data_IF_446121518673
#
_entry.id   IF_446121518673
#
_cell.length_a   1.000
_cell.length_b   1.000
_cell.length_c   1.000
_cell.angle_alpha   90.00
_cell.angle_beta   90.00
_cell.angle_gamma   90.00
#
_symmetry.space_group_name_H-M   'P 1'
#
loop_
_entity.id
_entity.type
_entity.pdbx_description
1 polymer ?
#
# COMPACT_ATOMS: atom_id res chain seq x y z
N UNK A 1 -2.49 31.80 -21.70
CA UNK A 1 -2.81 32.96 -21.08
C UNK A 1 -4.47 32.84 -20.06
N UNK A 2 -4.45 32.30 -19.33
CA UNK A 2 -5.84 32.09 -18.41
C UNK A 2 -5.47 31.77 -17.02
N UNK A 3 -5.13 32.61 -16.02
CA UNK A 3 -4.71 32.16 -14.89
C UNK A 3 -6.67 32.39 -14.33
N UNK A 4 -6.76 31.71 -13.23
CA UNK A 4 -7.91 31.90 -12.33
C UNK A 4 -6.99 31.56 -10.87
N UNK A 5 -7.06 32.52 -10.38
CA UNK A 5 -6.66 32.54 -8.75
C UNK A 5 -8.18 33.08 -7.87
N UNK A 6 -8.83 31.82 -6.57
CA UNK A 6 -9.27 32.37 -6.01
C UNK A 6 -8.80 31.57 -4.55
N UNK A 7 -8.26 32.38 -3.85
CA UNK A 7 -8.44 32.34 -2.28
C UNK A 7 -9.65 32.85 -1.63
N UNK A 8 -9.81 32.20 -0.46
CA UNK A 8 -10.52 33.30 0.40
C UNK A 8 -11.09 31.61 1.69
N UNK A 9 -10.39 31.85 2.97
CA UNK A 9 -10.33 32.65 3.81
C UNK A 9 -11.38 32.31 5.15
N UNK A 10 -10.40 31.81 6.24
CA UNK A 10 -10.87 32.10 7.52
C UNK A 10 -12.25 32.49 8.05
N UNK A 11 -13.13 31.45 8.98
CA UNK A 11 -13.84 31.44 10.40
C UNK A 11 -13.44 31.09 11.61
N UNK A 12 -13.14 31.90 12.64
CA UNK A 12 -12.84 31.53 13.79
C UNK A 12 -14.25 31.62 14.52
N UNK A 13 -14.84 30.82 15.52
CA UNK A 13 -16.02 30.88 16.22
C UNK A 13 -16.29 29.96 17.41
N UNK A 14 -16.06 29.67 18.54
CA UNK A 14 -16.92 30.84 19.43
C UNK A 14 -16.38 30.33 21.02
N UNK A 15 -16.48 31.41 21.92
CA UNK A 15 -16.24 30.96 23.09
C UNK A 15 -16.76 29.95 23.61
N UNK A 16 -16.53 29.43 25.39
CA UNK A 16 -17.65 29.00 25.72
C UNK A 16 -17.22 28.03 27.32
N UNK A 17 -16.92 29.01 27.98
CA UNK A 17 -16.32 28.42 29.67
C UNK A 17 -17.70 28.37 29.88
N UNK A 18 -17.65 26.68 30.72
CA UNK A 18 -18.26 26.36 31.62
C UNK A 18 -17.41 25.61 32.44
N UNK A 19 -17.35 25.51 33.76
CA UNK A 19 -16.96 24.62 35.12
C UNK A 19 -17.92 24.25 35.96
N UNK A 20 -17.92 22.70 36.00
CA UNK A 20 -18.64 22.08 36.92
C UNK A 20 -17.69 21.51 37.39
N UNK A 21 -17.97 20.72 38.81
CA UNK A 21 -17.15 20.03 39.48
C UNK A 21 -18.02 18.97 40.17
N UNK A 22 -17.36 17.69 40.86
CA UNK A 22 -17.13 16.79 40.00
C UNK A 22 -17.96 15.04 40.88
N UNK A 23 -18.71 14.19 40.02
CA UNK A 23 -18.80 12.89 40.73
C UNK A 23 -19.00 11.79 39.16
N UNK A 24 -18.45 10.61 39.85
CA UNK A 24 -18.98 9.39 39.30
C UNK A 24 -18.42 8.59 38.21
N UNK A 25 -17.63 7.77 38.34
CA UNK A 25 -17.18 6.93 37.42
C UNK A 25 -18.04 5.77 36.78
N UNK A 26 -18.36 5.83 35.92
CA UNK A 26 -17.70 4.48 35.26
C UNK A 26 -16.30 4.33 34.32
N UNK A 27 -15.52 2.96 33.89
CA UNK A 27 -14.62 2.73 33.52
C UNK A 27 -15.57 2.46 31.91
N UNK A 28 -15.05 3.58 30.71
CA UNK A 28 -15.49 2.98 29.66
C UNK A 28 -14.21 2.41 29.34
N UNK A 29 -14.19 1.25 28.74
CA UNK A 29 -13.43 0.71 28.20
C UNK A 29 -13.00 1.15 26.59
N UNK A 30 -11.97 1.54 26.62
CA UNK A 30 -10.88 2.18 25.55
C UNK A 30 -11.33 1.06 24.55
N UNK A 31 -11.92 1.32 23.29
CA UNK A 31 -12.25 0.70 21.93
C UNK A 31 -11.46 1.09 21.21
N UNK A 32 -10.52 0.46 21.17
CA UNK A 32 -9.41 0.43 20.56
C UNK A 32 -10.30 0.47 18.80
N UNK A 33 -10.02 1.65 18.51
CA UNK A 33 -10.80 1.80 16.62
C UNK A 33 -9.89 0.57 15.92
N UNK A 34 -10.55 -0.71 15.65
CA UNK A 34 -9.92 -1.62 14.57
C UNK A 34 -9.93 -0.84 13.83
N UNK A 35 -8.91 -0.71 13.13
CA UNK A 35 -9.00 -0.53 11.94
C UNK A 35 -9.06 -1.61 11.02
N UNK A 36 -9.80 -1.34 10.00
CA UNK A 36 -10.40 -2.52 9.10
C UNK A 36 -8.86 -2.69 8.39
N UNK A 37 -9.11 -3.84 8.74
CA UNK A 37 -7.97 -5.14 8.04
C UNK A 37 -8.14 -4.62 6.31
N UNK A 38 -7.31 -4.30 5.96
CA UNK A 38 -7.45 -3.80 4.11
C UNK A 38 -7.37 -4.97 3.72
N UNK A 39 -8.74 -5.28 3.19
CA UNK A 39 -8.87 -6.60 2.41
C UNK A 39 -7.95 -7.09 1.19
N UNK A 40 -6.65 -7.86 1.63
CA UNK A 40 -5.79 -7.93 0.52
C UNK A 40 -6.22 -7.82 -0.93
N UNK A 41 -6.00 -7.19 -1.64
CA UNK A 41 -6.46 -6.88 -3.38
C UNK A 41 -5.53 -8.60 -3.60
N UNK A 42 -6.83 -9.20 -4.15
CA UNK A 42 -6.01 -10.27 -5.24
C UNK A 42 -5.42 -10.14 -5.84
N UNK A 43 -3.90 -11.23 -5.49
CA UNK A 43 -2.64 -11.35 -6.24
C UNK A 43 -2.93 -11.82 -7.59
N UNK A 44 -1.90 -11.22 -8.64
CA UNK A 44 -2.03 -12.26 -9.67
C UNK A 44 -0.39 -13.09 -10.22
N UNK A 45 -0.85 -14.14 -10.83
CA UNK A 45 0.13 -15.24 -11.14
C UNK A 45 1.31 -14.57 -11.49
N UNK A 46 2.49 -14.69 -11.24
CA UNK A 46 3.81 -14.15 -11.34
C UNK A 46 4.14 -15.05 -12.73
N UNK A 47 3.84 -16.36 -12.69
CA UNK A 47 4.00 -17.61 -13.72
C UNK A 47 3.02 -17.48 -15.35
N UNK A 48 1.78 -16.58 -15.05
CA UNK A 48 0.44 -16.46 -16.02
C UNK A 48 0.59 -15.28 -16.58
N UNK A 49 0.88 -14.33 -15.85
CA UNK A 49 0.01 -12.70 -16.48
C UNK A 49 0.90 -12.50 -17.56
N UNK A 50 0.33 -11.74 -18.10
CA UNK A 50 1.28 -11.06 -19.05
C UNK A 50 2.16 -10.02 -18.77
N UNK A 51 3.37 -9.14 -19.36
CA UNK A 51 3.56 -8.03 -18.95
C UNK A 51 2.87 -6.78 -18.29
N UNK A 52 2.21 -6.63 -19.43
CA UNK A 52 0.88 -5.27 -19.03
C UNK A 52 0.29 -5.71 -17.62
N UNK A 53 -0.11 -6.92 -17.40
CA UNK A 53 -0.87 -7.13 -16.21
C UNK A 53 -0.01 -7.39 -15.01
N UNK A 54 1.10 -7.10 -15.06
CA UNK A 54 2.39 -6.98 -13.91
C UNK A 54 2.74 -5.80 -13.68
N UNK A 55 2.71 -5.22 -15.19
CA UNK A 55 3.24 -3.91 -14.89
C UNK A 55 2.01 -2.96 -14.21
N UNK A 56 0.69 -2.89 -14.70
CA UNK A 56 -0.45 -2.59 -13.97
C UNK A 56 -0.70 -2.75 -12.53
N UNK A 57 -0.31 -3.85 -12.13
CA UNK A 57 -0.46 -4.34 -10.82
C UNK A 57 0.62 -3.83 -9.80
N UNK A 58 1.79 -3.65 -10.48
CA UNK A 58 3.26 -2.82 -9.70
C UNK A 58 2.53 -1.72 -9.91
N UNK A 59 2.70 -1.00 -10.52
CA UNK A 59 2.05 0.58 -10.50
C UNK A 59 0.48 0.62 -9.89
N UNK A 60 0.03 0.02 -9.78
CA UNK A 60 -1.04 -0.38 -8.59
C UNK A 60 -0.88 -0.07 -7.11
N UNK A 61 0.09 -0.68 -7.29
CA UNK A 61 1.25 -0.81 -5.54
C UNK A 61 1.87 0.09 -5.34
N UNK A 62 1.99 1.08 -6.07
CA UNK A 62 2.68 2.23 -6.76
C UNK A 62 4.25 2.29 -5.99
N UNK A 63 4.70 0.95 -7.20
CA UNK A 63 5.85 0.65 -7.28
C UNK A 63 6.98 1.57 -8.56
N UNK A 64 7.43 2.28 -8.08
CA UNK A 64 8.89 2.80 -8.94
C UNK A 64 9.25 1.78 -9.99
N UNK A 65 9.50 2.56 -10.99
CA UNK A 65 9.62 1.50 -12.61
C UNK A 65 9.10 0.46 -12.73
N UNK A 66 7.55 0.39 -12.91
CA UNK A 66 6.71 -1.10 -12.69
C UNK A 66 7.01 -2.08 -14.03
N UNK A 67 7.70 -0.78 -15.14
CA UNK A 67 7.80 -1.81 -16.42
C UNK A 67 9.38 -2.57 -16.10
N UNK A 68 10.44 -1.89 -15.80
CA UNK A 68 11.58 -2.83 -15.24
C UNK A 68 11.32 -3.99 -14.66
N UNK A 69 10.55 -3.51 -13.31
CA UNK A 69 10.15 -4.58 -12.45
C UNK A 69 9.46 -5.93 -13.03
N UNK A 70 8.46 -5.58 -14.12
CA UNK A 70 8.02 -6.79 -14.54
C UNK A 70 8.84 -7.60 -15.81
N UNK A 71 9.86 -6.82 -16.24
CA UNK A 71 10.44 -7.39 -16.74
C UNK A 71 11.74 -8.68 -16.32
N UNK A 72 12.13 -8.30 -15.00
CA UNK A 72 13.14 -9.10 -14.14
C UNK A 72 11.97 -9.94 -13.49
N UNK A 73 10.31 -9.41 -13.15
CA UNK A 73 9.13 -11.35 -13.33
C UNK A 73 9.48 -11.75 -13.68
N UNK A 74 9.25 -11.86 -15.23
CA UNK A 74 9.06 -12.61 -16.22
C UNK A 74 10.64 -13.40 -16.12
N UNK A 75 11.90 -12.38 -16.10
CA UNK A 75 12.81 -13.48 -16.63
C UNK A 75 13.23 -14.33 -15.91
N UNK A 76 12.98 -14.15 -14.91
CA UNK A 76 13.21 -15.62 -13.51
C UNK A 76 12.11 -16.70 -13.30
N UNK A 77 10.81 -16.59 -14.07
CA UNK A 77 9.90 -17.77 -14.58
C UNK A 77 10.52 -18.88 -14.95
N UNK A 78 9.63 -20.04 -14.64
CA UNK A 78 8.72 -20.37 -13.78
C UNK A 78 9.37 -20.34 -12.44
N UNK A 79 8.31 -19.88 -11.67
CA UNK A 79 8.39 -19.75 -10.28
C UNK A 79 7.73 -20.86 -9.22
N UNK A 80 8.32 -21.51 -7.95
CA UNK A 80 7.29 -22.53 -7.75
C UNK A 80 6.29 -22.50 -7.15
N UNK A 81 5.23 -23.15 -7.48
CA UNK A 81 3.95 -23.07 -6.92
C UNK A 81 3.68 -23.09 -5.22
N UNK A 82 4.72 -23.71 -4.65
CA UNK A 82 4.83 -24.40 -3.32
C UNK A 82 5.30 -22.91 -2.39
N UNK A 83 6.15 -22.07 -3.86
CA UNK A 83 7.09 -20.93 -2.85
C UNK A 83 6.01 -19.79 -2.60
N UNK A 84 4.81 -20.00 -1.69
CA UNK A 84 3.77 -18.63 -1.28
C UNK A 84 4.40 -17.36 -0.64
N UNK A 85 5.64 -17.84 -0.46
CA UNK A 85 6.50 -15.98 -0.22
C UNK A 85 7.07 -15.68 -1.20
N UNK A 86 7.49 -16.34 -2.38
CA UNK A 86 8.11 -15.69 -3.29
C UNK A 86 9.62 -15.23 -2.96
N UNK A 87 10.38 -16.19 -2.14
CA UNK A 87 11.45 -16.33 -1.81
C UNK A 87 12.42 -16.41 -3.13
N UNK A 88 12.48 -16.88 -4.21
CA UNK A 88 12.91 -17.17 -5.19
C UNK A 88 12.86 -15.70 -6.32
N UNK A 89 11.59 -14.90 -6.27
CA UNK A 89 11.53 -13.62 -6.90
C UNK A 89 12.50 -12.51 -5.80
N UNK A 90 12.52 -12.54 -4.51
CA UNK A 90 12.99 -11.85 -3.66
C UNK A 90 14.43 -12.03 -3.97
N UNK A 91 15.17 -13.14 -4.20
CA UNK A 91 16.37 -13.96 -3.88
C UNK A 91 17.05 -13.24 -5.46
N UNK A 92 16.34 -13.25 -6.67
CA UNK A 92 16.93 -12.67 -8.17
C UNK A 92 16.52 -11.14 -7.87
N UNK A 93 15.57 -10.57 -7.34
CA UNK A 93 15.35 -9.31 -7.62
C UNK A 93 16.61 -8.50 -6.10
N UNK A 94 16.82 -9.14 -5.55
CA UNK A 94 17.86 -8.84 -4.22
C UNK A 94 18.95 -7.70 -4.96
N UNK A 95 19.52 -8.78 -6.49
CA UNK A 95 21.12 -8.17 -7.00
C UNK A 95 20.57 -6.58 -7.71
N UNK A 96 19.38 -6.17 -7.66
CA UNK A 96 19.49 -4.79 -8.73
C UNK A 96 19.16 -4.08 -7.16
N UNK A 97 19.28 -4.30 -5.84
CA UNK A 97 18.62 -3.38 -4.61
C UNK A 97 17.79 -3.26 -4.53
N UNK A 98 16.47 -3.16 -4.94
CA UNK A 98 15.15 -2.44 -4.58
C UNK A 98 15.09 -2.25 -3.03
N UNK A 99 14.83 -1.06 -2.68
CA UNK A 99 14.33 -0.61 -1.66
C UNK A 99 13.43 -2.05 -0.80
N UNK A 100 13.49 -1.89 0.86
CA UNK A 100 12.33 -2.72 1.01
C UNK A 100 11.45 -2.50 1.19
N UNK A 101 10.71 -1.18 0.50
CA UNK A 101 9.02 -1.15 0.54
C UNK A 101 8.83 -1.11 -0.92
N UNK A 102 9.97 -1.27 -2.27
CA UNK A 102 9.67 -1.32 -3.46
C UNK A 102 9.31 -3.00 -3.44
N UNK A 103 10.27 -3.81 -2.81
CA UNK A 103 10.22 -5.45 -2.29
C UNK A 103 8.83 -5.53 -1.80
N UNK A 104 8.35 -5.33 -0.66
CA UNK A 104 7.18 -6.01 -0.15
C UNK A 104 6.24 -5.24 -1.02
N UNK A 105 6.20 -3.73 -1.75
CA UNK A 105 5.15 -3.33 -2.48
C UNK A 105 4.97 -5.07 -4.11
N UNK A 106 5.61 -5.35 -4.40
CA UNK A 106 5.98 -6.16 -5.56
C UNK A 106 5.37 -7.50 -4.97
N UNK A 107 5.87 -7.67 -3.98
CA UNK A 107 5.09 -8.88 -3.26
C UNK A 107 3.92 -9.24 -2.77
N UNK A 108 3.25 -8.12 -2.82
CA UNK A 108 1.86 -7.66 -2.22
C UNK A 108 0.89 -8.26 -3.45
N UNK A 109 1.42 -8.21 -4.52
CA UNK A 109 0.83 -8.14 -5.55
C UNK A 109 1.01 -9.33 -6.15
N UNK A 110 2.03 -9.59 -6.61
CA UNK A 110 2.25 -11.41 -7.11
C UNK A 110 2.47 -12.56 -6.24
N UNK A 111 1.94 -13.59 -6.55
CA UNK A 111 1.98 -15.00 -6.35
C UNK A 111 2.29 -15.79 -7.38
N UNK A 112 2.43 -17.12 -7.07
CA UNK A 112 3.39 -17.87 -8.23
C UNK A 112 2.40 -18.28 -9.39
#
# INVERSE_FOLDING_TARGET
MAAVAATIALSAAACGSATETPAAAPQTTAQAAATPAAKAAAKISANTATEDQITAALRGAGVANPGHWAEEVMEYRPYDSTDTNMDRLRQKLAKYNPGADTMSKILSVLQP
#
